data_IF_214726021702
#
_entry.id   IF_214726021702
#
_cell.length_a   1.000
_cell.length_b   1.000
_cell.length_c   1.000
_cell.angle_alpha   90.00
_cell.angle_beta   90.00
_cell.angle_gamma   90.00
#
_symmetry.space_group_name_H-M   'P 1'
#
loop_
_entity.id
_entity.type
_entity.pdbx_description
1 polymer ?
#
# COMPACT_ATOMS: atom_id res chain seq x y z
N UNK A 1 -19.25 -19.87 7.95
CA UNK A 1 -18.49 -18.95 7.45
C UNK A 1 -17.78 -18.42 8.70
N UNK A 2 -16.63 -18.78 8.31
CA UNK A 2 -15.16 -18.48 9.60
C UNK A 2 -15.05 -16.98 10.19
N UNK A 3 -15.47 -16.50 10.89
CA UNK A 3 -15.28 -15.30 11.41
C UNK A 3 -14.11 -15.18 11.79
N UNK A 4 -12.90 -15.79 11.39
CA UNK A 4 -11.32 -15.03 11.83
C UNK A 4 -11.54 -13.42 11.24
N UNK A 5 -10.52 -12.93 12.42
CA UNK A 5 -10.89 -11.06 12.25
C UNK A 5 -9.53 -10.76 10.80
N UNK A 6 -8.81 -12.06 10.19
CA UNK A 6 -7.93 -11.49 9.00
C UNK A 6 -8.73 -11.41 7.67
N UNK A 7 -9.62 -11.96 7.26
CA UNK A 7 -10.26 -12.09 6.53
C UNK A 7 -10.50 -10.60 5.34
N UNK A 8 -10.78 -9.58 5.99
CA UNK A 8 -11.58 -8.28 5.70
C UNK A 8 -10.11 -6.89 5.12
N UNK A 9 -9.41 -7.14 5.84
CA UNK A 9 -8.34 -6.61 6.05
C UNK A 9 -7.20 -6.41 4.67
N UNK A 10 -7.51 -5.16 3.33
CA UNK A 10 -6.55 -5.17 2.78
C UNK A 10 -5.24 -4.20 3.00
N UNK A 11 -4.01 -4.83 3.01
CA UNK A 11 -3.06 -4.10 3.70
C UNK A 11 -2.15 -4.02 2.13
N UNK A 12 -1.90 -2.52 2.57
CA UNK A 12 -0.79 -2.08 1.27
C UNK A 12 1.07 -1.77 1.77
N UNK A 13 1.51 -1.99 0.56
CA UNK A 13 3.08 -1.15 0.90
C UNK A 13 3.40 -1.21 -0.61
N UNK A 14 5.29 -0.45 -0.95
CA UNK A 14 5.51 -0.35 -1.54
C UNK A 14 6.28 -1.64 -2.40
N UNK A 15 6.95 -2.42 -0.68
CA UNK A 15 7.72 -3.83 -1.41
C UNK A 15 6.99 -5.18 -1.04
N UNK A 16 6.42 -5.38 -1.60
CA UNK A 16 5.19 -6.36 -1.09
C UNK A 16 5.99 -7.79 -0.90
N UNK A 17 7.16 -8.08 -1.49
CA UNK A 17 8.46 -9.10 -0.98
C UNK A 17 9.25 -8.56 -0.23
N UNK A 18 9.33 -7.90 0.23
CA UNK A 18 10.24 -7.20 1.20
C UNK A 18 9.58 -6.92 3.02
N UNK A 19 8.57 -6.04 2.29
CA UNK A 19 7.65 -5.27 3.56
C UNK A 19 7.12 -6.48 4.45
N UNK A 20 5.95 -6.90 3.40
CA UNK A 20 5.54 -8.35 4.03
C UNK A 20 5.80 -9.43 4.70
N UNK A 21 7.08 -10.15 4.14
CA UNK A 21 8.11 -10.63 5.20
C UNK A 21 8.40 -10.59 6.27
N UNK A 22 9.04 -9.54 6.44
CA UNK A 22 9.40 -8.80 8.00
C UNK A 22 8.59 -8.38 8.52
N UNK A 23 7.11 -7.98 8.09
CA UNK A 23 5.92 -7.57 8.82
C UNK A 23 5.58 -9.07 9.55
N UNK A 24 4.81 -9.87 8.86
CA UNK A 24 4.55 -11.37 9.23
C UNK A 24 5.86 -11.70 10.41
N UNK A 25 7.11 -11.62 10.26
CA UNK A 25 8.29 -12.28 10.82
C UNK A 25 8.31 -11.66 12.24
N UNK A 26 7.91 -10.36 12.20
CA UNK A 26 8.24 -9.87 13.26
C UNK A 26 6.91 -9.91 14.18
N UNK A 27 5.20 -10.30 13.61
CA UNK A 27 4.23 -10.27 14.44
C UNK A 27 4.44 -11.51 15.29
N UNK A 28 4.75 -12.60 14.50
CA UNK A 28 4.40 -14.20 14.54
C UNK A 28 5.70 -13.94 15.79
N UNK A 29 6.53 -12.87 15.77
CA UNK A 29 7.74 -13.40 16.89
C UNK A 29 7.25 -13.28 18.75
N UNK A 30 6.39 -11.80 17.92
CA UNK A 30 6.06 -10.87 19.23
C UNK A 30 4.94 -11.17 19.97
N UNK A 31 3.60 -11.73 19.10
CA UNK A 31 2.13 -11.89 19.19
C UNK A 31 2.12 -12.86 18.39
N UNK A 32 2.54 -14.01 17.96
CA UNK A 32 2.59 -15.11 17.24
C UNK A 32 1.43 -14.94 15.98
N UNK A 33 1.35 -16.40 15.20
CA UNK A 33 0.92 -16.29 13.70
C UNK A 33 -0.59 -15.84 14.07
N UNK A 34 -1.80 -15.79 14.90
CA UNK A 34 -2.48 -15.54 14.74
C UNK A 34 -3.07 -14.25 14.75
N UNK A 35 -2.47 -13.62 15.16
CA UNK A 35 -1.82 -12.34 15.50
C UNK A 35 -1.94 -11.07 14.08
N UNK A 36 -1.92 -12.05 12.95
CA UNK A 36 -2.03 -11.45 11.63
C UNK A 36 -3.05 -11.33 11.37
N UNK A 37 -3.21 -9.74 10.70
CA UNK A 37 -4.88 -9.09 10.83
C UNK A 37 -5.12 -8.99 9.14
N UNK A 38 -4.27 -10.47 8.55
CA UNK A 38 -4.58 -9.93 6.97
C UNK A 38 -4.35 -11.40 6.57
N UNK A 39 -5.16 -11.79 5.55
CA UNK A 39 -4.27 -13.24 4.61
C UNK A 39 -3.91 -13.04 3.86
N UNK A 40 -2.66 -13.83 2.62
CA UNK A 40 -1.66 -13.67 2.28
C UNK A 40 -2.50 -13.01 0.67
N UNK A 41 -3.58 -13.32 0.65
CA UNK A 41 -4.52 -12.96 -1.13
C UNK A 41 -4.65 -11.38 -0.82
N UNK A 42 -5.02 -10.81 0.40
CA UNK A 42 -5.34 -9.16 0.49
C UNK A 42 -4.08 -8.69 0.51
N UNK A 43 -2.89 -8.66 0.38
CA UNK A 43 -1.30 -7.92 -0.03
C UNK A 43 -1.26 -7.22 -1.02
N UNK A 44 -1.52 -6.28 -0.96
CA UNK A 44 -1.49 -5.04 -2.71
C UNK A 44 0.57 -4.62 -2.64
N UNK A 45 0.69 -4.71 -3.52
CA UNK A 45 2.40 -3.83 -3.86
C UNK A 45 1.49 -2.40 -4.85
N UNK A 46 1.80 -1.26 -4.48
CA UNK A 46 1.45 -0.44 -5.01
C UNK A 46 2.75 0.05 -6.40
N UNK A 47 3.67 -0.83 -6.81
CA UNK A 47 4.43 -0.49 -7.47
C UNK A 47 3.96 -0.62 -9.15
N UNK A 48 3.31 -2.04 -9.31
CA UNK A 48 2.11 -1.74 -10.11
C UNK A 48 1.14 -0.85 -10.45
N UNK A 49 0.55 -0.18 -10.16
CA UNK A 49 -0.07 0.85 -10.13
C UNK A 49 0.57 2.01 -9.99
N UNK A 50 2.03 2.43 -10.25
CA UNK A 50 2.76 3.69 -10.13
C UNK A 50 3.17 2.98 -11.78
N UNK A 51 3.78 1.81 -12.03
CA UNK A 51 4.35 1.61 -13.48
C UNK A 51 3.40 2.33 -14.31
N UNK A 52 1.39 1.36 -14.09
CA UNK A 52 0.56 1.85 -15.07
C UNK A 52 0.56 3.43 -15.20
N UNK A 53 0.37 3.93 -13.72
CA UNK A 53 0.30 5.97 -14.04
C UNK A 53 1.52 6.37 -14.71
N UNK A 54 2.49 5.73 -14.68
CA UNK A 54 3.86 5.88 -15.51
C UNK A 54 3.43 5.98 -17.08
N UNK A 55 3.08 4.67 -17.62
CA UNK A 55 2.48 4.42 -18.99
C UNK A 55 1.49 5.43 -19.41
N UNK A 56 0.62 6.73 -18.45
CA UNK A 56 0.12 7.61 -19.11
C UNK A 56 0.41 9.00 -18.99
N UNK A 57 2.11 9.16 -18.90
CA UNK A 57 2.23 10.39 -18.37
C UNK A 57 2.41 10.48 -17.09
N UNK A 58 1.88 10.08 -16.34
CA UNK A 58 1.77 10.80 -15.13
C UNK A 58 3.08 10.31 -14.65
N UNK A 59 3.59 11.14 -13.50
CA UNK A 59 5.24 11.24 -13.12
C UNK A 59 4.96 11.26 -11.86
N UNK A 60 5.49 10.76 -10.89
CA UNK A 60 5.84 10.74 -9.96
C UNK A 60 6.27 11.75 -8.76
N UNK A 61 5.11 12.41 -8.03
CA UNK A 61 5.43 14.06 -7.45
C UNK A 61 6.67 13.92 -6.41
N UNK A 62 7.23 14.63 -6.63
CA UNK A 62 8.31 14.94 -5.40
C UNK A 62 8.02 14.75 -4.29
N UNK A 63 8.62 14.72 -3.15
CA UNK A 63 8.28 14.78 -1.39
C UNK A 63 8.46 16.13 -0.79
N UNK A 64 7.46 17.28 -1.26
CA UNK A 64 7.88 18.51 -0.76
C UNK A 64 7.26 19.11 0.70
N UNK A 65 7.71 19.89 1.64
CA UNK A 65 7.32 20.39 2.66
C UNK A 65 7.05 19.79 3.67
N UNK A 66 6.14 19.50 4.59
CA UNK A 66 6.56 18.68 5.56
C UNK A 66 6.93 17.05 5.63
N UNK A 67 6.59 16.73 4.45
CA UNK A 67 6.72 15.41 3.92
C UNK A 67 8.29 15.43 3.72
N UNK A 68 8.83 16.21 3.78
CA UNK A 68 10.82 16.32 3.69
C UNK A 68 11.23 15.91 5.09
N UNK A 69 10.12 15.95 5.68
CA UNK A 69 11.29 14.75 7.31
C UNK A 69 11.08 13.33 7.10
N UNK A 70 12.03 13.25 6.44
CA UNK A 70 12.74 12.12 5.70
C UNK A 70 12.87 10.32 6.51
N UNK A 71 11.86 9.42 5.54
CA UNK A 71 12.94 8.17 6.86
C UNK A 71 12.08 8.03 7.88
N UNK A 72 10.74 8.11 8.23
CA UNK A 72 10.03 7.36 9.38
C UNK A 72 9.24 6.40 8.26
N UNK A 73 8.69 5.81 9.71
CA UNK A 73 7.45 4.43 8.37
C UNK A 73 6.62 4.71 8.05
N UNK A 74 5.55 6.15 9.28
CA UNK A 74 5.00 6.58 9.25
C UNK A 74 4.82 7.48 8.50
N UNK A 75 5.69 8.36 7.69
CA UNK A 75 5.73 9.67 6.95
C UNK A 75 5.57 9.02 5.79
N UNK A 76 6.68 7.78 5.55
CA UNK A 76 6.10 6.90 4.24
C UNK A 76 5.03 6.21 3.64
N UNK A 77 4.22 5.77 5.06
CA UNK A 77 3.21 5.08 4.99
C UNK A 77 2.06 6.20 4.67
N UNK A 78 1.93 7.45 5.06
CA UNK A 78 1.29 8.34 4.72
C UNK A 78 1.42 9.18 3.09
N UNK A 79 2.81 9.56 2.49
CA UNK A 79 2.87 9.60 1.13
C UNK A 79 2.20 8.18 0.12
N UNK A 80 2.89 6.94 0.86
CA UNK A 80 2.03 5.88 -0.48
C UNK A 80 0.73 6.22 -0.42
N UNK A 81 -0.05 6.31 0.74
CA UNK A 81 -1.25 6.13 0.49
C UNK A 81 -2.21 7.49 -0.22
N UNK A 82 -1.07 8.99 0.01
CA UNK A 82 -1.41 9.83 -1.37
C UNK A 82 -1.26 9.45 -3.11
N UNK A 83 -0.11 8.63 -3.14
CA UNK A 83 0.28 8.49 -4.27
C UNK A 83 -0.82 7.47 -4.56
N UNK A 84 -0.97 6.17 -3.92
CA UNK A 84 -1.93 5.62 -4.30
C UNK A 84 -3.32 5.65 -4.89
N UNK A 85 -3.98 6.88 -3.82
CA UNK A 85 -5.03 8.05 -3.97
C UNK A 85 -5.19 8.68 -5.05
N UNK A 86 -4.00 9.09 -5.57
CA UNK A 86 -3.99 10.15 -6.70
C UNK A 86 -3.96 9.21 -7.92
N UNK A 87 -3.28 8.45 -8.39
CA UNK A 87 -3.35 7.26 -9.21
C UNK A 87 -5.16 6.48 -9.24
N UNK A 88 -5.57 6.24 -8.27
CA UNK A 88 -7.03 5.37 -7.93
C UNK A 88 -7.71 6.60 -8.69
N UNK A 89 -8.06 8.13 -8.79
CA UNK A 89 -8.78 8.73 -8.87
C UNK A 89 -8.41 8.61 -10.39
N UNK A 90 -7.52 8.94 -10.72
CA UNK A 90 -6.98 9.45 -12.37
C UNK A 90 -7.31 8.11 -13.60
N UNK A 91 -7.59 6.68 -12.43
CA UNK A 91 -8.38 5.90 -12.92
C UNK A 91 -10.00 4.98 -13.55
N UNK A 92 -9.95 6.19 -12.00
CA UNK A 92 -11.82 6.31 -11.84
C UNK A 92 -12.63 7.29 -11.53
N UNK A 93 -11.78 8.66 -11.86
CA UNK A 93 -12.49 9.63 -11.92
C UNK A 93 -13.35 9.24 -13.76
N UNK A 94 -14.20 9.81 -13.56
CA UNK A 94 -15.82 8.91 -15.14
C UNK A 94 -14.62 8.99 -16.16
N UNK A 95 -14.38 7.62 -16.93
CA UNK A 95 -13.74 7.49 -17.99
C UNK A 95 -14.98 7.21 -19.09
N UNK A 96 -15.77 8.39 -19.31
CA UNK A 96 -16.64 8.39 -19.93
C UNK A 96 -17.29 9.60 -20.39
N UNK A 97 -16.35 10.09 -21.61
CA UNK A 97 -16.80 11.15 -22.49
C UNK A 97 -15.91 10.47 -23.80
N UNK A 98 -16.68 9.09 -24.17
CA UNK A 98 -16.93 8.49 -25.19
C UNK A 98 -18.22 8.07 -25.95
#
# INVERSE_FOLDING_TARGET
HDESPGNSLNIWCKGASFDFPILKSAITRTAGEKSIPWCYWNERCMRPLIAMAESTGWKMPGRSGKETIAHTALGDAVYQAKVVSEIWQRFTTPFLNI
#
